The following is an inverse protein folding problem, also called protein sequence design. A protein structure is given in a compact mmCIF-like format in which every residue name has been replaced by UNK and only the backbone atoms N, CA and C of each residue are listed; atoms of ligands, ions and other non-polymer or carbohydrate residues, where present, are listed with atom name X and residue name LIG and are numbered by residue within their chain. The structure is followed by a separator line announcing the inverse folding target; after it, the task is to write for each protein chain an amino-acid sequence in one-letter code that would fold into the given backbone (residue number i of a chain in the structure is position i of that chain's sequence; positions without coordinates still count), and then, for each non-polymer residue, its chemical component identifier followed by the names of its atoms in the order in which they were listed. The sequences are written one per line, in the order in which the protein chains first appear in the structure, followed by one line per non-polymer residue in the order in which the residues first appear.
data_IF_409711997475
#
_entry.id   IF_409711997475
#
_cell.length_a   1.000
_cell.length_b   1.000
_cell.length_c   1.000
_cell.angle_alpha   90.00
_cell.angle_beta   90.00
_cell.angle_gamma   90.00
#
_symmetry.space_group_name_H-M   'P 1'
#
loop_
_entity.id
_entity.type
_entity.pdbx_description
1 polymer ?
#
# COMPACT_ATOMS: atom_id res chain seq x y z
N UNK A 1 -27.32 1.04 -2.50
CA UNK A 1 -26.97 2.67 -3.30
C UNK A 1 -25.58 2.14 -4.62
N UNK A 2 -26.18 2.15 -6.10
CA UNK A 2 -25.14 2.09 -7.08
C UNK A 2 -24.11 2.48 -6.74
N UNK A 3 -22.57 1.90 -6.70
CA UNK A 3 -20.95 2.55 -6.96
C UNK A 3 -20.66 3.41 -8.22
N UNK A 4 -20.59 4.83 -8.13
CA UNK A 4 -20.16 5.43 -9.22
C UNK A 4 -18.66 5.42 -9.37
N UNK A 5 -18.07 5.13 -10.45
CA UNK A 5 -16.95 5.31 -10.83
C UNK A 5 -16.47 6.52 -11.39
N UNK A 6 -15.33 6.96 -11.38
CA UNK A 6 -14.32 8.31 -12.12
C UNK A 6 -13.92 7.87 -13.28
N UNK A 7 -14.00 8.30 -14.45
CA UNK A 7 -13.30 7.73 -15.09
C UNK A 7 -13.11 9.20 -16.47
N UNK A 8 -11.82 9.69 -16.21
CA UNK A 8 -11.59 10.70 -17.11
C UNK A 8 -12.83 11.81 -17.04
N UNK A 9 -13.52 12.18 -16.18
CA UNK A 9 -14.17 13.30 -16.18
C UNK A 9 -15.62 13.08 -15.56
N UNK A 10 -15.81 11.56 -16.19
CA UNK A 10 -17.50 11.24 -15.97
C UNK A 10 -17.88 10.40 -14.81
N UNK A 11 -18.72 9.85 -13.97
CA UNK A 11 -19.34 8.87 -13.63
C UNK A 11 -20.01 7.76 -14.16
N UNK A 12 -19.40 6.76 -13.75
CA UNK A 12 -19.97 5.56 -14.56
C UNK A 12 -20.65 4.45 -13.26
N UNK A 13 -21.89 4.01 -13.61
CA UNK A 13 -21.73 2.61 -12.72
C UNK A 13 -20.67 1.93 -12.57
N UNK A 14 -20.70 1.07 -11.38
CA UNK A 14 -20.00 -0.04 -11.78
C UNK A 14 -19.59 -0.94 -12.29
N UNK A 15 -20.83 -1.76 -13.26
CA UNK A 15 -20.89 -2.59 -14.02
C UNK A 15 -21.01 -2.43 -15.36
N UNK A 16 -20.85 -0.95 -15.69
CA UNK A 16 -20.75 0.27 -16.97
C UNK A 16 -19.14 0.85 -16.85
N UNK A 17 -18.21 0.65 -15.86
CA UNK A 17 -17.40 1.28 -15.99
C UNK A 17 -16.14 0.49 -16.42
N UNK A 18 -15.54 1.07 -17.81
CA UNK A 18 -14.86 0.16 -18.61
C UNK A 18 -13.90 1.64 -19.24
N UNK A 19 -12.78 0.25 -19.82
CA UNK A 19 -11.74 1.73 -20.08
C UNK A 19 -11.23 0.80 -21.33
N UNK A 20 -10.47 1.65 -22.19
CA UNK A 20 -9.95 0.69 -23.87
C UNK A 20 -9.48 -0.26 -23.87
N UNK A 21 -9.25 -1.07 -24.15
CA UNK A 21 -8.62 -2.85 -24.12
C UNK A 21 -6.90 -2.03 -24.74
N UNK A 22 -6.83 -0.91 -25.57
CA UNK A 22 -5.49 -0.23 -25.76
C UNK A 22 -4.76 0.68 -24.60
N UNK A 23 -5.44 0.74 -23.68
CA UNK A 23 -4.83 1.46 -22.73
C UNK A 23 -3.63 0.81 -22.13
N UNK A 24 -2.86 1.69 -21.70
CA UNK A 24 -0.77 1.51 -21.46
C UNK A 24 -1.12 0.65 -20.21
N UNK A 25 -1.72 0.96 -19.02
CA UNK A 25 -1.91 0.39 -18.01
C UNK A 25 -2.57 -1.16 -18.24
N UNK A 26 -3.47 -0.88 -18.92
CA UNK A 26 -4.38 -2.86 -19.14
C UNK A 26 -3.21 -3.62 -19.98
N UNK A 27 -2.62 -2.85 -20.66
CA UNK A 27 -1.32 -3.88 -22.07
C UNK A 27 -0.54 -3.84 -21.45
N UNK A 28 0.22 -2.80 -20.30
CA UNK A 28 1.78 -3.07 -20.26
C UNK A 28 2.11 -3.07 -18.58
N UNK A 29 0.94 -2.87 -17.66
CA UNK A 29 0.85 -2.32 -16.34
C UNK A 29 1.77 -0.73 -16.53
N UNK A 30 1.70 0.13 -17.30
CA UNK A 30 2.60 1.37 -17.47
C UNK A 30 1.40 2.24 -16.70
N UNK A 31 1.95 3.16 -15.52
CA UNK A 31 1.01 3.75 -14.75
C UNK A 31 1.55 3.76 -13.31
N UNK A 32 0.76 4.33 -12.29
CA UNK A 32 0.86 4.47 -11.00
C UNK A 32 -0.64 4.62 -10.24
N UNK A 33 -0.49 4.06 -9.18
CA UNK A 33 -1.53 4.40 -8.53
C UNK A 33 -1.37 4.52 -6.76
N UNK A 34 -2.85 4.99 -5.75
CA UNK A 34 -2.80 4.80 -4.99
C UNK A 34 -4.12 4.28 -3.93
N UNK A 35 -3.54 3.75 -3.16
CA UNK A 35 -4.63 3.15 -2.18
C UNK A 35 -5.24 4.47 -1.07
N UNK A 36 -6.21 5.06 -1.07
CA UNK A 36 -6.03 6.50 0.23
C UNK A 36 -7.46 5.82 1.03
N UNK A 37 -7.85 6.12 2.39
CA UNK A 37 -8.93 5.72 3.10
C UNK A 37 -9.66 7.21 3.22
N UNK A 38 -10.66 7.08 2.90
CA UNK A 38 -11.72 8.18 2.97
C UNK A 38 -12.53 7.72 4.42
N UNK A 39 -12.56 8.77 5.41
CA UNK A 39 -12.93 8.41 7.26
C UNK A 39 -13.27 10.18 7.91
N UNK A 40 -14.60 9.43 8.30
CA UNK A 40 -15.40 11.26 8.75
C UNK A 40 -15.08 12.20 8.11
N UNK A 41 -15.53 11.96 6.74
CA UNK A 41 -15.55 13.28 5.98
C UNK A 41 -13.85 13.74 5.31
N UNK A 42 -12.57 13.16 5.67
CA UNK A 42 -11.82 13.19 5.13
C UNK A 42 -10.66 12.33 4.65
N UNK A 43 -10.27 12.29 3.53
CA UNK A 43 -8.81 11.32 2.75
C UNK A 43 -7.74 11.31 4.09
N UNK A 44 -7.28 10.37 4.49
CA UNK A 44 -6.29 10.45 5.61
C UNK A 44 -5.20 10.25 4.81
N UNK A 45 -4.31 11.39 5.22
CA UNK A 45 -2.49 11.17 4.66
C UNK A 45 -2.54 11.76 3.40
N UNK A 46 -3.62 12.25 2.41
CA UNK A 46 -3.82 13.23 1.41
C UNK A 46 -2.42 13.23 0.95
N UNK A 47 -2.27 14.29 1.12
CA UNK A 47 -0.89 14.94 1.03
C UNK A 47 0.50 13.91 0.66
N UNK A 48 0.89 13.64 1.56
CA UNK A 48 1.88 12.12 1.48
C UNK A 48 1.62 11.37 0.00
N UNK A 49 0.81 10.44 0.14
CA UNK A 49 0.02 9.66 -0.72
C UNK A 49 0.08 10.68 -2.53
N UNK A 50 -0.43 11.64 -2.66
CA UNK A 50 -0.56 12.66 -4.04
C UNK A 50 1.32 12.53 -4.04
N UNK A 51 2.07 13.40 -3.29
CA UNK A 51 2.90 13.36 -3.35
C UNK A 51 3.92 12.08 -3.92
N UNK A 52 3.18 10.80 -3.02
CA UNK A 52 4.59 9.45 -3.59
C UNK A 52 3.49 9.22 -5.47
N UNK A 53 2.30 9.92 -5.79
CA UNK A 53 1.90 9.39 -7.02
C UNK A 53 2.63 10.30 -8.16
N UNK A 54 2.57 11.36 -7.58
CA UNK A 54 3.01 12.10 -8.67
C UNK A 54 4.67 12.44 -8.79
N UNK A 55 5.79 11.90 -7.67
CA UNK A 55 6.97 11.83 -7.36
C UNK A 55 7.24 10.14 -8.45
N UNK A 56 6.46 9.22 -8.12
CA UNK A 56 6.26 7.81 -9.09
C UNK A 56 5.90 8.24 -10.57
N UNK A 57 5.02 9.22 -10.77
CA UNK A 57 4.90 9.38 -12.06
C UNK A 57 6.14 9.86 -12.93
N UNK A 58 7.02 10.60 -12.28
CA UNK A 58 8.00 11.53 -12.93
C UNK A 58 8.76 10.49 -13.32
N UNK A 59 9.05 9.37 -12.19
CA UNK A 59 10.06 8.57 -12.63
C UNK A 59 10.32 7.36 -13.83
N UNK A 60 9.01 7.53 -13.97
CA UNK A 60 8.72 7.24 -15.27
C UNK A 60 8.48 7.79 -16.67
N UNK A 61 8.57 9.42 -16.74
CA UNK A 61 8.64 10.45 -17.90
C UNK A 61 7.33 10.48 -18.09
N UNK A 62 5.92 10.25 -16.98
CA UNK A 62 4.84 10.49 -17.23
C UNK A 62 4.04 11.34 -16.42
N UNK A 63 3.39 12.33 -17.27
CA UNK A 63 2.53 13.77 -16.79
C UNK A 63 1.04 13.12 -16.48
N UNK A 64 0.81 13.62 -15.71
CA UNK A 64 -0.67 13.04 -15.16
C UNK A 64 -1.40 14.17 -16.13
N UNK A 65 -1.36 15.19 -16.27
CA UNK A 65 -2.04 15.93 -16.84
C UNK A 65 -3.21 16.61 -16.12
N UNK A 66 -2.89 16.37 -14.55
CA UNK A 66 -3.99 17.19 -13.41
C UNK A 66 -2.83 17.87 -12.49
N UNK A 67 -3.04 18.64 -11.74
CA UNK A 67 -1.96 19.03 -10.19
C UNK A 67 -3.00 18.78 -9.41
N UNK A 68 -1.97 18.61 -8.34
CA UNK A 68 -2.38 17.92 -7.30
C UNK A 68 -3.60 18.30 -6.33
N UNK A 69 -4.37 19.62 -6.56
CA UNK A 69 -5.19 20.26 -6.38
C UNK A 69 -6.28 19.56 -7.45
N UNK A 70 -6.41 19.45 -8.09
CA UNK A 70 -7.67 18.91 -9.05
C UNK A 70 -7.35 17.22 -8.97
N UNK A 71 -6.45 16.45 -8.72
CA UNK A 71 -6.74 15.34 -7.94
C UNK A 71 -7.55 15.33 -6.98
N UNK A 72 -7.04 16.23 -5.96
CA UNK A 72 -7.79 16.21 -4.75
C UNK A 72 -9.74 16.66 -4.95
N UNK A 73 -9.61 17.13 -5.72
CA UNK A 73 -10.82 17.84 -6.07
C UNK A 73 -12.16 16.60 -6.58
N UNK A 74 -11.24 15.96 -7.46
CA UNK A 74 -11.42 14.64 -7.82
C UNK A 74 -12.20 13.45 -7.52
N UNK A 75 -11.42 13.36 -6.13
CA UNK A 75 -11.11 12.33 -4.70
C UNK A 75 -12.83 12.85 -4.06
N UNK A 76 -12.51 13.63 -3.79
CA UNK A 76 -13.61 14.65 -3.16
C UNK A 76 -15.03 14.06 -3.74
N UNK A 77 -15.02 14.65 -5.04
CA UNK A 77 -16.24 15.19 -6.12
C UNK A 77 -16.62 13.33 -6.18
N UNK A 78 -15.83 12.34 -6.27
CA UNK A 78 -16.19 10.90 -6.39
C UNK A 78 -17.01 10.09 -5.03
N UNK A 79 -16.44 10.56 -4.02
CA UNK A 79 -16.95 10.42 -2.79
C UNK A 79 -18.47 11.26 -2.10
N UNK A 80 -18.05 12.04 -2.75
CA UNK A 80 -19.83 12.95 -2.87
C UNK A 80 -20.50 12.52 -3.49
N UNK A 81 -20.46 12.26 -5.12
CA UNK A 81 -21.44 11.72 -5.96
C UNK A 81 -22.09 10.36 -5.70
N UNK A 82 -21.23 9.31 -4.60
CA UNK A 82 -21.38 8.45 -3.95
C UNK A 82 -22.06 8.35 -2.69
N UNK A 83 -22.10 9.66 -2.11
CA UNK A 83 -22.42 9.93 -0.62
C UNK A 83 -21.90 9.20 0.02
N UNK A 84 -20.56 9.12 0.30
CA UNK A 84 -19.92 8.46 1.08
C UNK A 84 -19.37 9.60 2.35
N UNK A 85 -19.19 8.77 3.59
CA UNK A 85 -19.15 9.53 4.65
C UNK A 85 -17.66 8.91 5.32
N UNK A 86 -18.07 7.88 5.76
CA UNK A 86 -16.89 7.01 6.27
C UNK A 86 -16.78 5.56 6.00
N UNK A 87 -15.43 5.03 6.47
CA UNK A 87 -15.33 3.75 6.21
C UNK A 87 -15.15 2.87 4.62
N UNK A 88 -14.53 4.00 3.88
CA UNK A 88 -14.11 4.25 2.17
C UNK A 88 -13.05 3.74 2.24
N UNK A 89 -12.34 3.10 1.34
CA UNK A 89 -11.22 2.81 0.78
C UNK A 89 -11.37 3.36 -1.15
N UNK A 90 -10.57 4.29 -1.34
CA UNK A 90 -10.08 5.05 -2.60
C UNK A 90 -9.27 4.06 -3.21
N UNK A 91 -9.43 3.81 -4.58
CA UNK A 91 -8.38 3.39 -5.44
C UNK A 91 -8.01 4.79 -6.59
N UNK A 92 -6.85 5.24 -6.41
CA UNK A 92 -6.86 6.11 -7.78
C UNK A 92 -5.76 5.25 -8.45
N UNK A 93 -6.26 5.60 -9.92
CA UNK A 93 -4.79 4.70 -10.69
C UNK A 93 -4.90 5.91 -11.81
N UNK A 94 -3.77 6.19 -12.23
CA UNK A 94 -3.61 6.80 -13.54
C UNK A 94 -2.48 6.05 -14.44
N UNK A 95 -2.94 5.93 -15.39
CA UNK A 95 -2.26 5.05 -16.63
C UNK A 95 -1.55 6.02 -17.56
N UNK A 96 -0.67 6.19 -18.25
CA UNK A 96 -0.13 6.86 -19.31
C UNK A 96 -1.22 7.25 -20.61
N UNK A 97 -2.22 6.19 -20.73
CA UNK A 97 -3.36 6.96 -21.52
C UNK A 97 -3.48 5.39 -22.80
N UNK A 98 -3.84 6.18 -23.68
CA UNK A 98 -4.46 4.92 -24.80
C UNK A 98 -3.36 4.82 -26.04
N UNK A 99 -2.89 3.91 -26.26
CA UNK A 99 -1.65 3.60 -27.21
C UNK A 99 -2.46 3.41 -28.74
N UNK A 100 -1.85 3.99 -29.97
CA UNK A 100 -2.35 3.35 -31.39
C UNK A 100 -1.37 2.28 -31.77
N UNK A 101 -1.29 1.09 -31.11
CA UNK A 101 -0.55 0.02 -30.81
C UNK A 101 -0.01 -0.71 -29.82
N UNK A 102 -0.03 -1.89 -29.43
CA UNK A 102 0.41 -2.36 -28.42
C UNK A 102 1.56 -2.91 -28.40
N UNK A 103 2.43 -1.69 -27.92
CA UNK A 103 4.16 -1.74 -28.00
C UNK A 103 4.23 -1.15 -26.38
N UNK A 104 5.35 -1.29 -26.25
CA UNK A 104 6.44 -0.74 -24.97
C UNK A 104 6.36 0.57 -25.01
N UNK A 105 6.99 1.37 -26.48
CA UNK A 105 7.58 2.78 -26.46
C UNK A 105 6.54 3.92 -26.04
N UNK A 106 6.53 4.67 -25.18
CA UNK A 106 5.53 5.57 -25.22
C UNK A 106 5.43 6.50 -25.98
N UNK A 107 5.96 6.71 -26.93
CA UNK A 107 5.57 7.72 -27.87
C UNK A 107 4.81 7.34 -28.38
N UNK A 108 3.94 5.57 -28.42
CA UNK A 108 2.68 5.44 -29.13
C UNK A 108 1.50 5.68 -28.68
N UNK A 109 1.76 6.45 -27.55
CA UNK A 109 0.70 7.13 -26.83
C UNK A 109 0.08 8.08 -27.18
N UNK A 110 -1.47 8.08 -27.55
CA UNK A 110 -1.96 9.43 -28.78
C UNK A 110 -3.24 9.81 -27.82
N UNK A 111 -3.61 10.11 -26.65
CA UNK A 111 -4.41 10.38 -25.90
C UNK A 111 -3.76 10.93 -24.38
N UNK A 112 -4.44 11.88 -23.51
CA UNK A 112 -4.46 12.18 -21.97
C UNK A 112 -4.19 10.68 -21.46
N UNK A 113 -3.38 11.35 -20.20
CA UNK A 113 -3.22 9.69 -19.34
C UNK A 113 -4.91 9.28 -19.02
N UNK A 114 -5.10 8.39 -18.45
CA UNK A 114 -6.26 7.80 -17.63
C UNK A 114 -6.51 7.60 -16.75
N UNK A 115 -7.14 8.58 -16.30
CA UNK A 115 -7.30 8.85 -14.58
C UNK A 115 -8.83 7.85 -14.33
N UNK A 116 -8.77 6.96 -13.32
CA UNK A 116 -10.02 5.89 -12.34
C UNK A 116 -10.06 6.17 -11.11
N UNK A 117 -10.86 6.40 -10.41
CA UNK A 117 -10.71 6.48 -9.04
C UNK A 117 -11.98 5.71 -8.71
N UNK A 118 -12.05 4.45 -8.13
CA UNK A 118 -12.86 3.41 -7.39
C UNK A 118 -12.99 3.50 -5.98
N UNK A 119 -14.13 4.25 -5.23
CA UNK A 119 -14.24 4.04 -4.25
C UNK A 119 -15.32 2.72 -3.69
N UNK A 120 -14.89 2.46 -2.96
CA UNK A 120 -15.52 0.87 -2.15
C UNK A 120 -15.49 1.38 -0.55
N UNK A 121 -16.76 0.72 0.16
CA UNK A 121 -17.00 0.83 1.17
C UNK A 121 -16.03 -0.91 1.90
N UNK A 122 -14.89 -0.73 2.62
CA UNK A 122 -14.32 -1.49 2.85
C UNK A 122 -13.38 -1.30 4.15
N UNK A 123 -14.01 -1.88 5.00
CA UNK A 123 -12.77 -1.63 6.51
C UNK A 123 -12.06 -3.25 6.97
N UNK A 124 -10.87 -2.98 7.83
CA UNK A 124 -10.38 -4.11 8.24
C UNK A 124 -11.25 -5.68 9.26
N UNK A 125 -11.04 -5.96 9.04
CA UNK A 125 -11.83 -7.27 9.94
C UNK A 125 -11.35 -7.43 11.48
N UNK A 126 -12.21 -7.20 12.17
CA UNK A 126 -12.11 -6.56 13.64
C UNK A 126 -11.16 -7.75 13.86
N UNK A 127 -11.79 -9.18 13.52
CA UNK A 127 -10.55 -10.55 13.88
C UNK A 127 -9.54 -9.92 13.63
N UNK A 128 -9.14 -9.48 12.38
CA UNK A 128 -7.82 -9.90 12.12
C UNK A 128 -6.54 -8.89 13.10
N UNK A 129 -7.50 -7.54 12.87
CA UNK A 129 -6.76 -6.69 14.02
C UNK A 129 -6.27 -7.11 15.58
N UNK A 130 -7.59 -7.74 15.47
CA UNK A 130 -6.93 -8.49 16.82
C UNK A 130 -5.86 -9.83 17.49
N UNK A 131 -6.54 -10.85 16.51
CA UNK A 131 -5.41 -11.79 16.07
C UNK A 131 -4.55 -12.46 15.96
N UNK A 132 -4.58 -11.01 14.46
CA UNK A 132 -3.77 -11.15 13.58
C UNK A 132 -3.41 -11.99 12.62
N UNK A 133 -2.32 -12.17 11.80
CA UNK A 133 -2.12 -12.77 10.51
C UNK A 133 -0.99 -13.48 10.53
N UNK A 134 -0.93 -14.59 9.65
CA UNK A 134 -0.06 -15.57 9.52
C UNK A 134 0.97 -15.16 8.23
N UNK A 135 2.57 -14.87 8.06
CA UNK A 135 3.11 -14.78 7.42
C UNK A 135 3.98 -16.44 7.16
N UNK A 136 4.32 -15.99 5.46
CA UNK A 136 5.42 -17.18 5.47
C UNK A 136 6.50 -16.60 4.45
N UNK A 137 7.81 -16.97 4.62
CA UNK A 137 8.56 -16.65 3.54
C UNK A 137 8.34 -17.58 2.35
N UNK A 138 8.40 -16.19 1.40
CA UNK A 138 8.51 -16.60 -0.12
C UNK A 138 9.41 -16.59 -1.28
N UNK A 139 9.46 -17.61 -1.97
CA UNK A 139 10.92 -17.61 -3.29
C UNK A 139 10.96 -16.59 -4.01
N UNK A 140 9.99 -15.67 -3.80
CA UNK A 140 9.52 -14.59 -4.72
C UNK A 140 10.16 -13.65 -3.99
N UNK A 141 11.26 -12.59 -4.91
CA UNK A 141 12.49 -11.50 -4.24
C UNK A 141 11.54 -10.19 -4.46
N UNK A 142 12.13 -9.03 -4.13
CA UNK A 142 11.85 -8.25 -4.70
C UNK A 142 13.39 -7.59 -5.72
N UNK A 143 13.13 -7.07 -6.40
CA UNK A 143 14.32 -6.86 -7.50
C UNK A 143 14.90 -5.54 -7.29
N UNK A 144 16.10 -5.65 -7.65
CA UNK A 144 16.96 -4.47 -7.89
C UNK A 144 15.86 -3.47 -8.28
N UNK A 145 16.38 -2.00 -7.76
CA UNK A 145 15.66 -0.50 -8.60
C UNK A 145 16.09 -0.49 -10.10
N UNK A 146 17.08 -1.73 -11.21
CA UNK A 146 18.14 -1.78 -12.07
C UNK A 146 16.94 -2.37 -12.52
N UNK A 147 16.09 -3.48 -12.39
CA UNK A 147 14.85 -4.27 -12.75
C UNK A 147 13.72 -3.48 -12.84
N UNK A 148 13.43 -3.00 -11.97
CA UNK A 148 12.16 -2.45 -11.66
C UNK A 148 12.52 -1.90 -10.10
N UNK A 149 12.01 -0.18 -10.19
CA UNK A 149 12.03 0.44 -9.06
C UNK A 149 10.96 0.37 -8.14
N UNK A 150 11.18 -0.55 -7.03
CA UNK A 150 9.68 -0.93 -5.98
C UNK A 150 9.37 0.07 -5.13
N UNK A 151 10.26 1.68 -5.21
CA UNK A 151 9.55 2.60 -4.34
C UNK A 151 8.47 3.41 -5.17
N UNK A 152 8.48 2.89 -6.29
CA UNK A 152 7.39 3.72 -7.38
C UNK A 152 6.02 2.37 -7.21
N UNK A 153 5.19 3.30 -6.71
CA UNK A 153 3.60 2.17 -6.83
C UNK A 153 3.11 2.11 -8.27
N UNK A 154 3.73 1.43 -8.81
CA UNK A 154 3.66 1.32 -10.45
C UNK A 154 2.49 0.13 -10.31
N UNK A 155 1.82 0.25 -11.45
CA UNK A 155 0.61 -0.80 -11.82
C UNK A 155 1.06 -2.10 -12.35
N UNK A 156 2.47 -1.86 -12.57
CA UNK A 156 3.15 -3.26 -12.76
C UNK A 156 3.26 -4.43 -11.48
N UNK A 157 2.27 -5.13 -10.92
CA UNK A 157 2.20 -5.82 -9.78
C UNK A 157 2.49 -7.21 -9.24
N UNK A 158 2.85 -7.84 -10.82
CA UNK A 158 3.35 -9.18 -11.11
C UNK A 158 4.28 -9.73 -10.26
N UNK A 159 5.03 -8.84 -9.81
CA UNK A 159 5.77 -9.52 -8.60
C UNK A 159 5.28 -9.89 -7.01
N UNK A 160 4.57 -8.62 -6.91
CA UNK A 160 3.75 -8.71 -5.70
C UNK A 160 2.17 -10.37 -5.67
N UNK A 161 2.01 -10.02 -7.05
CA UNK A 161 1.12 -11.06 -7.18
C UNK A 161 1.19 -12.64 -7.11
N UNK A 162 2.48 -12.79 -7.91
CA UNK A 162 3.47 -14.07 -7.71
C UNK A 162 3.76 -14.48 -6.12
N UNK A 163 4.57 -13.80 -5.57
CA UNK A 163 4.41 -13.51 -4.21
C UNK A 163 2.82 -13.61 -2.81
N UNK A 164 2.15 -13.17 -3.24
CA UNK A 164 0.83 -13.95 -2.99
C UNK A 164 0.22 -14.87 -3.15
N UNK A 165 0.70 -15.49 -4.49
CA UNK A 165 -0.02 -16.86 -4.68
C UNK A 165 0.72 -18.03 -4.42
N UNK A 166 2.13 -17.67 -4.11
CA UNK A 166 3.35 -18.87 -3.07
C UNK A 166 2.84 -18.81 -1.47
N UNK A 167 2.58 -17.60 -0.87
CA UNK A 167 2.27 -17.32 0.33
C UNK A 167 0.83 -18.12 0.32
N UNK A 168 -0.57 -18.09 -0.09
CA UNK A 168 -1.12 -19.08 -0.19
C UNK A 168 -1.16 -20.16 -0.46
N UNK A 169 -0.35 -20.49 -1.24
CA UNK A 169 -0.04 -22.51 -1.44
C UNK A 169 1.05 -23.04 0.08
N UNK A 170 1.42 -21.96 0.66
CA UNK A 170 2.06 -22.37 1.75
C UNK A 170 1.25 -22.21 3.06
N UNK A 171 0.34 -21.34 2.55
CA UNK A 171 -0.97 -22.00 3.82
C UNK A 171 -0.59 -20.23 4.89
N UNK A 172 -0.26 -19.28 4.06
CA UNK A 172 -0.32 -17.94 4.76
C UNK A 172 -1.04 -17.01 4.33
N UNK A 173 -1.33 -16.28 4.85
CA UNK A 173 -1.95 -14.45 4.47
C UNK A 173 -1.20 -13.85 3.70
N UNK A 174 0.22 -13.43 4.14
CA UNK A 174 0.75 -12.68 3.27
C UNK A 174 2.29 -13.15 3.08
N UNK A 175 2.55 -13.32 2.15
CA UNK A 175 3.93 -13.37 2.01
C UNK A 175 5.03 -12.50 2.17
N UNK A 176 6.05 -12.93 3.19
CA UNK A 176 7.58 -12.23 3.71
C UNK A 176 8.50 -12.48 2.19
N UNK A 177 8.72 -10.92 1.98
CA UNK A 177 9.86 -11.04 0.62
C UNK A 177 10.84 -10.60 0.82
N UNK A 178 11.83 -11.36 0.19
CA UNK A 178 13.54 -11.05 0.78
C UNK A 178 13.94 -10.15 -0.35
N UNK A 179 15.20 -9.32 -0.11
CA UNK A 179 16.02 -8.64 -1.35
C UNK A 179 16.81 -8.83 -1.92
N UNK A 180 17.49 -9.37 -3.14
CA UNK A 180 18.69 -9.72 -3.74
C UNK A 180 19.96 -9.92 -2.82
N UNK A 181 20.02 -9.49 -1.89
CA UNK A 181 21.05 -9.86 -0.88
C UNK A 181 20.73 -10.88 0.37
N UNK A 182 19.49 -11.09 0.31
CA UNK A 182 18.95 -12.39 1.57
C UNK A 182 18.33 -11.56 2.55
N UNK A 183 18.25 -10.27 2.32
CA UNK A 183 17.35 -9.68 3.62
C UNK A 183 15.98 -9.74 3.83
N UNK A 184 15.27 -9.67 5.02
CA UNK A 184 13.74 -9.36 5.05
C UNK A 184 13.43 -7.73 4.41
N UNK A 185 12.89 -7.71 3.12
CA UNK A 185 12.68 -6.28 1.90
C UNK A 185 10.88 -6.21 3.24
N UNK A 186 10.09 -6.56 2.78
CA UNK A 186 8.47 -6.39 2.87
C UNK A 186 7.79 -7.66 2.41
N UNK A 187 6.51 -7.30 2.59
CA UNK A 187 5.52 -8.15 2.47
C UNK A 187 4.57 -8.30 0.81
N UNK A 188 4.28 -8.96 0.67
CA UNK A 188 3.68 -8.91 -0.75
C UNK A 188 2.69 -7.25 -1.16
N UNK A 189 1.75 -7.09 0.21
CA UNK A 189 1.06 -5.98 -0.05
C UNK A 189 1.47 -4.76 1.52
N UNK A 190 2.19 -5.25 2.34
CA UNK A 190 2.46 -4.50 3.38
C UNK A 190 4.00 -4.11 3.27
N UNK A 191 4.10 -4.00 4.72
CA UNK A 191 5.09 -3.24 5.33
C UNK A 191 5.38 -3.94 6.60
N UNK A 192 6.42 -4.61 6.97
CA UNK A 192 7.10 -5.59 7.99
C UNK A 192 7.58 -4.93 8.88
N UNK A 193 7.56 -5.16 10.07
CA UNK A 193 7.57 -4.96 11.39
C UNK A 193 8.39 -5.78 12.18
N UNK A 194 9.10 -5.72 13.25
CA UNK A 194 9.52 -7.04 14.51
C UNK A 194 9.99 -5.64 15.77
N UNK A 195 9.64 -6.72 16.52
CA UNK A 195 10.16 -6.13 17.86
C UNK A 195 11.06 -6.98 18.28
N UNK A 196 12.40 -6.52 18.94
CA UNK A 196 13.32 -7.46 19.28
C UNK A 196 14.41 -6.85 20.67
N UNK A 197 14.39 -6.96 21.51
CA UNK A 197 14.77 -6.07 22.35
C UNK A 197 14.44 -4.83 22.80
N UNK A 198 12.77 -4.62 23.15
CA UNK A 198 12.09 -3.67 23.36
C UNK A 198 12.61 -2.16 22.18
N UNK A 199 12.86 -2.82 21.08
CA UNK A 199 13.34 -2.01 19.86
C UNK A 199 12.49 -2.46 18.42
N UNK A 200 12.36 -1.11 17.83
CA UNK A 200 11.33 -1.51 16.70
C UNK A 200 12.31 -1.77 15.65
N UNK A 201 12.27 -2.87 14.78
CA UNK A 201 12.84 -2.98 13.33
C UNK A 201 11.89 -2.95 12.24
N UNK A 202 12.46 -2.21 11.35
CA UNK A 202 12.08 -2.21 9.73
C UNK A 202 12.96 -2.44 8.86
N UNK A 203 12.56 -3.00 7.50
CA UNK A 203 13.58 -2.80 6.52
C UNK A 203 14.16 -1.68 5.75
N UNK A 204 15.38 -1.01 5.28
CA UNK A 204 15.81 -0.44 5.15
C UNK A 204 15.38 0.81 3.93
N UNK A 205 13.94 0.41 3.49
CA UNK A 205 13.55 0.80 2.57
C UNK A 205 13.59 0.66 0.75
N UNK A 206 14.97 0.45 0.71
CA UNK A 206 15.79 0.16 -0.91
C UNK A 206 15.11 -0.58 -1.92
N UNK A 207 14.54 -1.39 -0.95
CA UNK A 207 13.80 -2.51 -1.94
C UNK A 207 12.40 -2.91 -1.71
N UNK A 208 11.73 -1.54 -1.62
CA UNK A 208 10.52 -1.37 -0.61
C UNK A 208 9.38 -0.27 -1.13
N UNK A 209 8.21 -0.43 -1.75
CA UNK A 209 7.83 1.10 -1.68
C UNK A 209 7.94 1.98 -0.46
N UNK A 210 7.98 3.25 -0.10
CA UNK A 210 7.86 3.81 0.85
C UNK A 210 6.55 4.35 1.32
N UNK A 211 6.20 3.71 2.18
CA UNK A 211 4.59 3.37 2.83
C UNK A 211 4.50 4.76 3.33
N UNK A 212 3.32 5.26 3.14
CA UNK A 212 2.90 6.59 4.10
C UNK A 212 2.48 5.66 5.31
N UNK A 213 1.67 4.60 5.65
CA UNK A 213 1.66 4.27 7.20
C UNK A 213 2.93 3.57 7.82
N UNK A 214 3.76 3.16 6.76
CA UNK A 214 5.45 2.86 7.60
C UNK A 214 5.86 3.80 8.16
N UNK A 215 6.12 4.91 7.49
CA UNK A 215 6.45 6.33 8.03
C UNK A 215 5.35 7.00 9.36
N UNK A 216 4.49 7.03 9.04
CA UNK A 216 3.63 7.22 10.41
C UNK A 216 4.37 6.10 11.53
N UNK A 217 4.29 5.21 11.09
CA UNK A 217 5.01 4.23 12.56
C UNK A 217 6.36 4.99 12.61
N UNK A 218 6.93 5.14 11.99
CA UNK A 218 8.56 5.36 12.18
C UNK A 218 8.29 6.67 12.87
N UNK A 219 7.09 7.94 13.01
CA UNK A 219 7.44 8.98 13.63
C UNK A 219 6.79 8.51 14.87
N UNK A 220 5.65 7.97 15.14
CA UNK A 220 5.18 7.50 16.41
C UNK A 220 6.54 6.90 17.03
N UNK A 221 7.01 6.33 16.56
CA UNK A 221 8.06 5.60 17.70
C UNK A 221 8.84 6.61 18.15
N UNK A 222 9.37 7.76 17.27
CA UNK A 222 10.11 8.76 17.79
C UNK A 222 9.84 9.72 18.48
N UNK A 223 8.19 9.56 18.33
CA UNK A 223 7.97 11.16 19.09
C UNK A 223 7.42 10.18 20.36
N UNK A 224 7.15 9.16 20.16
CA UNK A 224 7.36 8.25 21.83
C UNK A 224 8.30 7.95 22.39
N UNK A 225 9.40 8.02 21.73
CA UNK A 225 10.98 7.40 22.36
C UNK A 225 10.65 5.95 22.27
N UNK A 226 10.28 5.59 21.55
CA UNK A 226 10.87 3.84 21.36
C UNK A 226 11.49 3.86 20.07
N UNK A 227 12.45 3.12 20.67
CA UNK A 227 13.52 2.75 19.70
C UNK A 227 13.37 2.32 18.47
N UNK A 228 13.78 2.56 17.26
CA UNK A 228 13.15 2.52 16.13
C UNK A 228 14.59 2.27 15.35
N UNK A 229 14.46 1.03 14.59
CA UNK A 229 15.85 1.38 13.41
C UNK A 229 15.66 0.89 11.89
N UNK A 230 15.98 1.33 11.13
CA UNK A 230 15.69 0.87 9.65
C UNK A 230 16.74 0.64 9.49
N UNK A 231 17.08 -0.87 9.21
CA UNK A 231 18.00 -2.06 9.09
C UNK A 231 17.91 -3.21 8.09
N UNK A 232 19.22 -3.67 7.62
CA UNK A 232 18.79 -4.96 7.45
C UNK A 232 19.00 -5.83 8.14
N UNK A 233 17.98 -6.79 8.10
CA UNK A 233 17.76 -8.04 8.98
C UNK A 233 17.98 -9.51 8.31
N UNK A 234 17.70 -10.77 8.76
CA UNK A 234 17.35 -11.91 7.84
C UNK A 234 16.40 -12.44 8.60
N UNK A 235 16.04 -13.90 8.24
CA UNK A 235 15.04 -14.69 8.21
C UNK A 235 15.14 -14.82 10.18
N UNK A 236 16.19 -15.69 10.01
CA UNK A 236 16.95 -15.80 11.48
C UNK A 236 16.53 -14.99 12.61
N UNK A 237 16.82 -13.61 12.22
CA UNK A 237 16.71 -12.60 13.34
C UNK A 237 15.12 -12.66 13.37
N UNK A 238 14.23 -12.90 12.38
CA UNK A 238 12.66 -12.41 12.19
C UNK A 238 11.60 -14.09 13.45
N UNK A 239 12.82 -15.04 12.99
CA UNK A 239 12.47 -15.90 14.16
C UNK A 239 12.90 -16.12 15.45
N UNK A 240 13.75 -14.87 16.13
CA UNK A 240 14.01 -14.75 17.08
C UNK A 240 13.21 -13.54 17.49
N UNK A 241 12.51 -13.06 17.04
CA UNK A 241 11.72 -11.95 17.46
C UNK A 241 10.71 -11.83 18.46
N UNK A 242 10.94 -11.19 18.90
CA UNK A 242 9.48 -10.98 20.22
C UNK A 242 8.13 -10.91 19.71
N UNK A 243 8.06 -10.01 19.27
CA UNK A 243 6.77 -9.47 18.02
C UNK A 243 6.81 -9.07 16.59
N UNK A 244 5.67 -9.15 16.15
CA UNK A 244 6.16 -8.64 14.32
C UNK A 244 4.64 -8.15 14.46
N UNK A 245 4.71 -7.21 13.35
CA UNK A 245 3.32 -6.44 12.78
C UNK A 245 3.61 -6.05 11.09
N UNK A 246 2.19 -5.89 10.62
CA UNK A 246 2.19 -5.78 8.98
C UNK A 246 1.88 -3.93 8.91
N UNK A 247 2.07 -3.04 8.10
CA UNK A 247 1.66 -1.97 8.23
C UNK A 247 1.20 -1.56 6.65
N UNK A 248 -0.16 -1.02 6.44
CA UNK A 248 -0.46 -0.63 5.21
C UNK A 248 -1.90 0.19 5.05
N UNK A 249 -2.41 0.69 4.27
CA UNK A 249 -2.83 1.91 3.84
C UNK A 249 -4.69 1.39 4.75
N UNK A 250 -4.78 0.33 4.06
CA UNK A 250 -6.23 -0.31 4.43
C UNK A 250 -6.11 -0.68 5.99
N UNK A 251 -5.24 -1.60 6.46
CA UNK A 251 -4.77 -2.23 8.04
C UNK A 251 -4.46 -1.49 8.98
N UNK A 252 -4.26 -0.78 8.50
CA UNK A 252 -3.15 0.81 9.45
C UNK A 252 -1.84 -0.85 10.39
N UNK A 253 -1.94 -0.79 11.70
CA UNK A 253 -1.37 -1.91 11.84
C UNK A 253 -2.21 -2.50 12.57
N UNK A 254 -1.22 -3.93 12.09
CA UNK A 254 -2.14 -5.56 12.04
C UNK A 254 -0.84 -6.43 12.45
N UNK A 255 -1.39 -6.90 13.78
CA UNK A 255 -0.45 -7.77 14.05
C UNK A 255 -0.40 -9.58 13.58
N UNK A 256 0.94 -9.47 13.91
CA UNK A 256 1.62 -11.41 13.09
C UNK A 256 1.59 -12.23 14.36
N UNK A 257 0.92 -13.24 13.88
CA UNK A 257 0.32 -14.26 15.21
C UNK A 257 1.49 -15.73 15.18
N UNK A 258 1.71 -15.80 13.55
CA UNK A 258 2.84 -16.90 13.31
C UNK A 258 3.84 -16.52 12.02
N UNK A 259 5.05 -16.94 11.89
CA UNK A 259 5.87 -16.66 10.49
C UNK A 259 6.62 -17.86 10.44
N UNK A 260 6.65 -18.54 9.12
CA UNK A 260 6.63 -20.17 8.52
C UNK A 260 6.49 -21.22 9.91
N UNK A 261 5.56 -21.49 10.47
CA UNK A 261 5.31 -22.41 11.54
C UNK A 261 5.74 -21.85 12.88
N UNK A 262 6.66 -20.67 13.02
CA UNK A 262 7.23 -20.11 14.18
C UNK A 262 5.63 -19.40 14.77
N UNK A 263 5.23 -19.54 16.10
CA UNK A 263 4.04 -18.98 16.70
C UNK A 263 4.87 -17.76 17.80
N UNK A 264 3.93 -16.43 17.52
CA UNK A 264 4.63 -15.54 17.98
C UNK A 264 4.06 -15.54 19.29
N UNK A 265 4.35 -14.94 20.31
CA UNK A 265 3.67 -14.88 21.54
C UNK A 265 2.63 -13.74 21.11
N UNK A 266 1.30 -14.21 21.62
CA UNK A 266 -0.27 -13.12 21.64
C UNK A 266 0.81 -12.09 22.58
N UNK A 267 -0.12 -10.93 21.67
CA UNK A 267 0.24 -9.59 21.87
C UNK A 267 -1.04 -9.44 23.71
N UNK A 268 0.06 -9.30 24.44
CA UNK A 268 -0.42 -8.53 25.99
C UNK A 268 -0.86 -7.40 26.14
N UNK A 269 -0.97 -6.63 27.11
CA UNK A 269 -0.96 -5.32 27.43
C UNK A 269 0.32 -4.49 27.21
N UNK A 270 1.17 -5.10 27.88
CA UNK A 270 2.60 -4.74 27.60
C UNK A 270 3.40 -5.08 25.89
N UNK A 271 2.50 -4.99 24.74
CA UNK A 271 2.72 -5.14 23.75
C UNK A 271 3.53 -3.76 23.04
N UNK A 272 4.37 -3.60 22.64
CA UNK A 272 4.86 -2.37 21.66
C UNK A 272 4.02 -2.67 20.52
N UNK A 273 3.98 -3.79 19.86
CA UNK A 273 2.59 -4.05 18.60
C UNK A 273 1.17 -3.19 18.93
N UNK A 274 0.89 -3.54 20.01
CA UNK A 274 -0.15 -3.10 20.57
C UNK A 274 -0.36 -1.41 20.73
N UNK A 275 0.90 -0.91 21.32
CA UNK A 275 1.10 0.56 21.61
C UNK A 275 0.71 0.88 20.37
N UNK A 276 1.67 0.73 19.17
CA UNK A 276 1.97 1.53 18.01
C UNK A 276 0.36 1.64 17.44
N UNK A 277 -0.59 0.46 17.23
CA UNK A 277 -1.72 0.18 16.77
C UNK A 277 -2.76 1.50 17.82
N UNK A 278 -2.64 1.31 18.90
CA UNK A 278 -3.21 2.30 19.52
C UNK A 278 -3.23 4.20 19.00
N UNK A 279 -1.72 4.31 19.12
CA UNK A 279 -1.44 5.51 19.02
C UNK A 279 -1.58 5.58 17.12
N UNK A 280 -1.42 4.64 16.05
CA UNK A 280 -1.92 4.95 15.43
C UNK A 280 -3.36 5.41 14.66
N UNK A 281 -3.92 4.46 15.41
CA UNK A 281 -5.45 4.93 15.70
C UNK A 281 -5.42 6.20 16.30
N UNK A 282 -5.43 6.26 16.89
CA UNK A 282 -5.20 8.13 17.59
C UNK A 282 -4.69 9.01 16.57
N UNK A 283 -3.99 8.87 16.04
CA UNK A 283 -3.28 9.82 14.86
C UNK A 283 -4.42 9.62 13.88
N UNK A 284 -4.99 8.58 13.17
CA UNK A 284 -6.13 8.74 12.25
C UNK A 284 -7.44 9.18 12.59
N UNK A 285 -7.41 9.29 14.00
CA UNK A 285 -8.88 10.19 14.45
C UNK A 285 -8.35 11.86 14.75
N UNK A 286 -6.93 12.01 14.58
CA UNK A 286 -6.48 13.26 14.60
C UNK A 286 -6.64 14.29 13.21
N UNK A 287 -6.16 13.37 12.40
CA UNK A 287 -5.83 13.72 11.08
C UNK A 287 -7.51 13.68 10.52
N UNK A 288 -8.30 12.90 11.18
CA UNK A 288 -10.22 13.40 10.57
C UNK A 288 -10.56 13.86 11.28
N UNK A 289 -10.38 14.91 12.16
CA UNK A 289 -10.59 15.81 12.99
C UNK A 289 -10.22 17.36 12.81
N UNK A 290 -9.27 17.74 11.84
CA UNK A 290 -8.73 18.60 11.60
C UNK A 290 -9.10 19.12 9.82
#
# INVERSE_FOLDING_TARGET
LEILVYINGKFYPRQDASISVFDSGYLLGDGVWEGIRFHKGKFLFLGPHLERLFWGASQIDMDIGKTMDEITEILYETVTQNKMETGVHVRLIVSRGIKSTPYQDPSFTISEPTIVVIPEYKQPSPDTQKNGIKLVSVDIIRGSSKVQDHRINSLSKFNCIQACIDAHRKGGDEGLMLDPHGYVSTCNSTHFFMVKDNSVLTSTGDFCLHGVTRQNIIDICKTNSIPIYEKNFTLSDVYECEEAFVTGTFGGVVPVNEIDGHELKVLGENSIAVLLQSCYNDLVESESSN
#
